data_IF_663037101543
#
_entry.id   IF_663037101543
#
_cell.length_a   1.000
_cell.length_b   1.000
_cell.length_c   1.000
_cell.angle_alpha   90.00
_cell.angle_beta   90.00
_cell.angle_gamma   90.00
#
_symmetry.space_group_name_H-M   'P 1'
#
loop_
_entity.id
_entity.type
_entity.pdbx_description
1 polymer ?
#
# COMPACT_ATOMS: atom_id res chain seq x y z
N UNK A 1 29.16 5.97 -0.47
CA UNK A 1 28.16 6.42 -1.20
C UNK A 1 27.40 7.58 -0.38
N UNK A 2 26.88 8.63 -1.21
CA UNK A 2 25.82 9.55 -0.57
C UNK A 2 24.56 9.72 -1.66
N UNK A 3 23.16 9.78 -1.02
CA UNK A 3 21.91 10.05 -2.37
C UNK A 3 21.44 11.08 -1.62
N UNK A 4 21.64 12.11 -2.73
CA UNK A 4 21.16 13.35 -2.71
C UNK A 4 19.70 13.36 -3.69
N UNK A 5 18.60 14.16 -2.62
CA UNK A 5 17.59 14.73 -3.91
C UNK A 5 17.47 15.61 -4.15
N UNK A 6 17.64 15.74 -5.29
CA UNK A 6 17.55 16.87 -6.19
C UNK A 6 15.72 17.65 -6.34
N UNK A 7 15.50 18.69 -5.72
CA UNK A 7 14.58 19.63 -5.79
C UNK A 7 14.09 20.32 -7.14
N UNK A 8 13.74 20.58 -8.07
CA UNK A 8 13.93 21.03 -8.94
C UNK A 8 12.39 20.93 -9.87
N UNK A 9 11.93 22.27 -10.64
CA UNK A 9 10.42 22.38 -11.60
C UNK A 9 9.50 21.31 -11.59
N UNK A 10 10.34 19.90 -11.86
CA UNK A 10 9.86 18.82 -13.01
C UNK A 10 9.48 17.76 -11.77
N UNK A 11 10.19 18.39 -10.48
CA UNK A 11 9.68 17.14 -8.79
C UNK A 11 11.19 16.68 -8.70
N UNK A 12 10.90 15.95 -7.77
CA UNK A 12 12.56 15.19 -6.76
C UNK A 12 12.97 14.46 -7.77
N UNK A 13 14.13 14.28 -7.86
CA UNK A 13 14.93 13.47 -8.68
C UNK A 13 16.33 12.98 -7.34
N UNK A 14 16.41 11.58 -7.23
CA UNK A 14 17.41 11.26 -6.33
C UNK A 14 18.91 11.01 -7.51
N UNK A 15 20.03 11.46 -7.05
CA UNK A 15 21.11 11.13 -7.47
C UNK A 15 22.30 11.07 -6.20
N UNK A 16 22.72 10.11 -6.63
CA UNK A 16 23.72 8.78 -6.28
C UNK A 16 25.12 9.54 -6.59
N UNK A 17 26.02 9.72 -5.28
CA UNK A 17 27.31 10.40 -5.42
C UNK A 17 28.22 9.55 -5.05
N UNK A 18 29.46 9.50 -5.26
CA UNK A 18 30.08 8.49 -4.95
C UNK A 18 31.77 9.50 -3.58
N UNK A 19 32.28 8.92 -3.28
CA UNK A 19 32.94 9.88 -1.91
C UNK A 19 33.85 10.89 -2.63
N UNK A 20 33.86 10.80 -4.09
CA UNK A 20 34.73 12.05 -4.31
C UNK A 20 33.23 12.98 -4.75
N UNK A 21 32.43 12.83 -4.78
CA UNK A 21 31.26 13.93 -5.53
C UNK A 21 31.14 13.40 -6.61
N UNK A 22 31.16 12.73 -7.12
CA UNK A 22 31.07 12.22 -8.21
C UNK A 22 29.83 11.46 -8.59
N UNK A 23 28.98 11.76 -10.02
CA UNK A 23 27.75 10.89 -10.16
C UNK A 23 27.98 9.50 -10.49
N UNK A 24 27.39 8.63 -10.34
CA UNK A 24 27.44 7.26 -10.18
C UNK A 24 26.13 7.06 -11.51
N UNK A 25 27.03 7.12 -12.50
CA UNK A 25 26.58 7.28 -13.61
C UNK A 25 25.88 5.77 -14.62
N UNK A 26 25.59 4.58 -13.91
CA UNK A 26 24.91 3.74 -14.38
C UNK A 26 23.49 4.09 -13.80
N UNK A 27 23.57 4.51 -12.06
CA UNK A 27 22.28 4.67 -11.34
C UNK A 27 21.76 6.05 -12.11
N UNK A 28 22.43 6.87 -12.11
CA UNK A 28 21.72 8.07 -12.77
C UNK A 28 21.23 8.00 -14.42
N UNK A 29 21.66 7.08 -15.21
CA UNK A 29 21.10 6.37 -16.52
C UNK A 29 19.95 5.62 -16.00
N UNK A 30 19.62 5.17 -15.41
CA UNK A 30 18.84 4.19 -14.99
C UNK A 30 17.64 4.65 -14.07
N UNK A 31 17.70 6.20 -13.50
CA UNK A 31 17.02 6.94 -13.30
C UNK A 31 16.15 7.89 -14.03
N UNK A 32 17.37 8.30 -14.55
CA UNK A 32 16.85 8.93 -16.18
C UNK A 32 15.69 8.24 -17.04
N UNK A 33 15.78 7.25 -17.17
CA UNK A 33 14.54 5.79 -17.72
C UNK A 33 13.62 5.83 -16.83
N UNK A 34 13.59 5.78 -15.96
CA UNK A 34 12.50 5.51 -14.69
C UNK A 34 11.94 6.86 -14.25
N UNK A 35 12.25 8.22 -15.24
CA UNK A 35 11.81 9.33 -15.30
C UNK A 35 10.77 9.71 -16.02
N UNK A 36 12.01 9.00 -17.34
CA UNK A 36 11.03 9.15 -18.89
C UNK A 36 10.24 8.60 -18.70
N UNK A 37 9.95 7.30 -18.19
CA UNK A 37 8.86 6.01 -18.04
C UNK A 37 7.69 6.89 -17.47
N UNK A 38 7.77 7.79 -16.85
CA UNK A 38 6.74 8.43 -15.77
C UNK A 38 6.34 8.18 -14.64
N UNK A 39 7.48 7.28 -13.89
CA UNK A 39 7.37 6.87 -12.73
C UNK A 39 7.12 7.76 -11.32
N UNK A 40 6.24 7.56 -10.64
CA UNK A 40 6.08 8.55 -9.38
C UNK A 40 7.64 8.94 -8.89
N UNK A 41 6.86 9.91 -8.43
CA UNK A 41 8.43 10.55 -7.55
C UNK A 41 8.90 9.61 -6.11
N UNK A 42 8.02 9.21 -4.90
CA UNK A 42 8.59 8.30 -4.23
C UNK A 42 9.30 6.72 -5.04
N UNK A 43 8.80 6.33 -5.84
CA UNK A 43 9.07 5.09 -6.66
C UNK A 43 10.44 5.89 -6.91
N UNK A 44 11.07 6.72 -7.41
CA UNK A 44 12.51 7.39 -7.90
C UNK A 44 13.36 6.67 -6.80
N UNK A 45 12.89 7.65 -6.08
CA UNK A 45 13.06 8.03 -4.24
C UNK A 45 13.43 6.65 -3.64
N UNK A 46 12.80 5.94 -3.89
CA UNK A 46 12.66 4.49 -3.60
C UNK A 46 14.18 3.59 -3.95
N UNK A 47 13.46 3.76 -5.85
CA UNK A 47 14.89 3.00 -6.14
C UNK A 47 15.96 3.17 -6.00
N UNK A 48 16.01 4.85 -5.93
CA UNK A 48 17.90 5.47 -5.46
C UNK A 48 18.08 4.69 -4.20
N UNK A 49 17.10 4.64 -3.42
CA UNK A 49 17.87 4.58 -1.70
C UNK A 49 18.41 2.78 -2.12
N UNK A 50 17.65 1.86 -2.85
CA UNK A 50 17.48 0.54 -2.95
C UNK A 50 19.16 0.34 -3.75
N UNK A 51 19.38 1.28 -4.68
CA UNK A 51 20.48 1.05 -5.20
C UNK A 51 21.56 1.82 -4.94
N UNK A 52 21.69 2.53 -3.75
CA UNK A 52 22.55 2.90 -2.50
C UNK A 52 22.70 1.94 -1.96
N UNK A 53 22.51 1.08 -1.68
CA UNK A 53 22.79 -0.28 -0.68
C UNK A 53 23.04 -1.03 -1.62
N UNK A 54 23.28 -1.17 -2.73
CA UNK A 54 23.90 -2.38 -3.50
C UNK A 54 25.01 -1.40 -4.02
N UNK A 55 24.88 -0.22 -4.10
CA UNK A 55 26.66 0.10 -4.65
C UNK A 55 27.40 0.46 -3.42
N UNK A 56 26.86 0.40 -2.13
CA UNK A 56 27.86 0.29 -0.74
C UNK A 56 28.04 -1.08 -0.85
N UNK A 57 27.19 -2.27 -1.24
CA UNK A 57 27.57 -3.28 -1.21
C UNK A 57 28.81 -3.35 -2.25
N UNK A 58 28.85 -2.79 -3.46
CA UNK A 58 29.44 -3.75 -4.41
C UNK A 58 31.39 -2.95 -4.44
N UNK A 59 31.23 -1.47 -3.94
CA UNK A 59 32.67 -0.81 -3.39
C UNK A 59 33.04 -1.66 -2.32
N UNK A 60 32.35 -2.07 -1.15
CA UNK A 60 32.75 -2.59 -0.05
C UNK A 60 33.79 -3.98 -0.72
N UNK A 61 33.27 -4.99 -1.49
CA UNK A 61 33.41 -6.16 -1.69
C UNK A 61 34.16 -5.59 -3.30
N UNK A 62 34.85 -4.72 -3.63
CA UNK A 62 35.74 -3.79 -4.86
C UNK A 62 34.85 -5.22 -6.20
N UNK A 63 33.55 -5.24 -6.33
CA UNK A 63 33.41 -5.63 -7.68
C UNK A 63 32.48 -4.58 -8.31
N UNK A 64 32.90 -5.38 -9.72
CA UNK A 64 32.51 -4.01 -10.63
C UNK A 64 30.90 -4.56 -11.37
N UNK A 65 29.62 -3.29 -11.21
CA UNK A 65 28.33 -3.83 -11.73
C UNK A 65 27.87 -4.39 -12.70
N UNK A 66 28.93 -4.56 -13.79
CA UNK A 66 29.01 -5.49 -14.70
C UNK A 66 29.26 -6.64 -15.40
N UNK A 67 30.21 -6.82 -13.81
CA UNK A 67 30.83 -7.93 -13.55
C UNK A 67 30.42 -9.21 -12.98
N UNK A 68 29.03 -8.74 -12.46
CA UNK A 68 28.04 -9.08 -11.60
C UNK A 68 27.96 -10.77 -11.76
N UNK A 69 28.04 -11.77 -10.95
CA UNK A 69 27.80 -12.64 -11.32
C UNK A 69 26.16 -13.35 -9.94
N UNK A 70 25.56 -14.49 -10.34
CA UNK A 70 24.52 -15.01 -9.45
C UNK A 70 25.33 -15.42 -8.05
N UNK A 71 26.39 -15.96 -7.84
CA UNK A 71 27.26 -15.81 -6.56
C UNK A 71 27.05 -14.61 -6.00
N UNK A 72 27.68 -13.45 -6.66
CA UNK A 72 27.61 -12.13 -6.45
C UNK A 72 26.14 -11.46 -5.52
N UNK A 73 25.24 -11.98 -5.83
CA UNK A 73 23.97 -11.84 -5.72
C UNK A 73 23.18 -12.37 -4.55
N UNK A 74 23.61 -13.74 -4.10
CA UNK A 74 23.59 -14.35 -3.30
C UNK A 74 24.39 -13.80 -1.76
N UNK A 75 25.44 -13.46 -2.12
CA UNK A 75 26.39 -12.88 -0.89
C UNK A 75 25.46 -11.34 -0.98
N UNK A 76 24.90 -10.37 -1.59
CA UNK A 76 24.31 -9.52 -1.40
C UNK A 76 23.51 -9.85 -0.40
N UNK A 77 22.42 -10.80 -1.01
CA UNK A 77 20.88 -10.94 -0.37
C UNK A 77 21.72 -11.73 1.27
N UNK A 78 22.58 -12.02 1.78
CA UNK A 78 22.98 -12.64 2.83
C UNK A 78 23.52 -11.40 3.61
N UNK A 79 24.04 -10.18 2.70
CA UNK A 79 24.39 -8.74 2.90
C UNK A 79 23.35 -7.88 3.77
N UNK A 80 21.98 -8.29 2.74
CA UNK A 80 21.06 -7.34 3.13
C UNK A 80 20.15 -8.27 4.61
N UNK A 81 20.65 -9.11 5.01
CA UNK A 81 20.28 -10.00 6.04
C UNK A 81 20.76 -9.59 7.55
N UNK A 82 21.90 -9.50 7.27
CA UNK A 82 22.66 -8.50 8.40
C UNK A 82 22.86 -7.12 8.85
N UNK A 83 22.63 -7.06 10.55
CA UNK A 83 22.80 -5.61 11.52
C UNK A 83 23.43 -5.17 10.86
N UNK A 84 25.00 -5.46 10.81
CA UNK A 84 26.27 -4.89 10.63
C UNK A 84 26.69 -5.21 9.40
N UNK A 85 26.60 -4.73 7.96
CA UNK A 85 27.36 -5.80 6.97
C UNK A 85 28.90 -5.67 7.01
N UNK A 86 29.35 -5.60 7.97
CA UNK A 86 30.89 -5.05 8.37
C UNK A 86 31.46 -6.52 9.41
N UNK A 87 30.36 -7.38 10.26
CA UNK A 87 30.11 -8.48 10.93
C UNK A 87 30.49 -9.47 10.02
N UNK A 88 31.65 -10.40 10.62
CA UNK A 88 31.65 -11.90 9.95
C UNK A 88 30.86 -13.06 10.04
N UNK A 89 29.90 -12.41 11.36
CA UNK A 89 29.33 -13.26 12.03
C UNK A 89 28.76 -14.21 11.13
N UNK A 90 28.11 -15.59 11.34
CA UNK A 90 27.10 -16.06 9.68
C UNK A 90 25.29 -15.63 10.26
N UNK A 91 25.24 -15.50 8.98
CA UNK A 91 23.10 -14.96 9.17
C UNK A 91 22.83 -15.67 9.95
N UNK A 92 22.80 -16.96 10.14
CA UNK A 92 22.24 -17.93 11.15
C UNK A 92 21.64 -17.49 12.61
N UNK A 93 22.72 -16.99 12.88
CA UNK A 93 22.77 -16.36 14.50
C UNK A 93 22.87 -14.88 14.90
N UNK A 94 22.50 -14.18 13.68
CA UNK A 94 22.00 -12.80 13.63
C UNK A 94 20.57 -12.50 13.36
N UNK A 95 19.87 -11.84 14.42
CA UNK A 95 18.29 -11.12 13.71
C UNK A 95 18.45 -10.13 12.34
N UNK A 96 17.77 -10.53 11.29
CA UNK A 96 17.30 -9.81 10.29
C UNK A 96 16.95 -8.44 10.01
N UNK A 97 18.41 -7.46 9.86
CA UNK A 97 17.53 -5.61 10.13
C UNK A 97 16.50 -5.56 9.31
N UNK A 98 16.33 -6.04 8.20
CA UNK A 98 15.44 -6.29 6.82
C UNK A 98 14.54 -7.21 6.72
N UNK A 99 13.21 -6.66 6.72
CA UNK A 99 12.08 -7.67 6.73
C UNK A 99 12.32 -8.12 5.25
N UNK A 100 11.40 -9.64 4.95
CA UNK A 100 11.66 -10.13 3.93
C UNK A 100 10.59 -9.70 2.66
N UNK A 101 9.93 -8.96 2.81
CA UNK A 101 9.44 -8.45 1.86
C UNK A 101 10.36 -6.95 1.20
N UNK A 102 10.89 -6.41 2.70
CA UNK A 102 12.21 -5.29 2.21
C UNK A 102 13.30 -6.04 1.39
N UNK A 103 13.99 -7.28 1.49
CA UNK A 103 15.05 -7.39 0.82
C UNK A 103 14.41 -8.13 -0.72
N UNK A 104 12.90 -9.03 -0.71
CA UNK A 104 12.81 -8.89 -1.67
C UNK A 104 12.49 -7.35 -2.73
N UNK A 105 12.07 -7.02 -2.23
CA UNK A 105 11.66 -5.39 -3.26
C UNK A 105 13.33 -4.96 -3.73
N UNK A 106 13.86 -4.72 -2.47
CA UNK A 106 15.40 -4.50 -3.06
C UNK A 106 15.90 -5.34 -4.06
N UNK A 107 15.96 -6.29 -4.22
CA UNK A 107 16.29 -7.23 -5.20
C UNK A 107 15.71 -7.39 -6.55
N UNK A 108 14.47 -6.72 -6.46
CA UNK A 108 13.12 -6.60 -7.63
C UNK A 108 13.99 -5.35 -8.18
N UNK A 109 14.10 -4.30 -7.27
CA UNK A 109 14.92 -3.19 -8.24
C UNK A 109 16.25 -3.42 -8.93
N UNK A 110 17.11 -4.46 -8.19
CA UNK A 110 18.27 -4.61 -8.75
C UNK A 110 18.23 -5.71 -10.16
N UNK A 111 17.06 -6.40 -10.09
CA UNK A 111 16.77 -6.97 -11.36
C UNK A 111 16.14 -6.25 -12.28
N UNK A 112 15.11 -5.38 -12.13
CA UNK A 112 15.12 -4.39 -13.26
C UNK A 112 15.74 -3.52 -13.43
N UNK A 113 16.99 -3.10 -12.95
CA UNK A 113 18.05 -2.25 -13.57
C UNK A 113 19.04 -3.25 -14.12
N UNK A 114 19.65 -4.47 -14.14
CA UNK A 114 19.76 -5.12 -15.02
C UNK A 114 18.95 -5.88 -16.24
N UNK A 115 17.91 -5.72 -16.21
CA UNK A 115 16.86 -5.90 -17.34
C UNK A 115 17.30 -4.48 -18.14
N UNK A 116 17.21 -3.44 -17.87
CA UNK A 116 17.55 -2.03 -18.60
C UNK A 116 19.16 -2.25 -19.04
N UNK A 117 19.89 -2.70 -18.09
CA UNK A 117 20.86 -2.45 -18.76
C UNK A 117 21.69 -3.52 -19.99
N UNK A 118 21.30 -4.79 -19.37
CA UNK A 118 21.01 -5.39 -20.38
C UNK A 118 20.20 -5.59 -21.73
N UNK A 119 19.09 -4.62 -22.04
CA UNK A 119 18.20 -4.14 -23.06
C UNK A 119 19.36 -3.17 -23.79
N UNK A 120 20.38 -2.04 -23.12
CA UNK A 120 20.64 -1.18 -23.79
C UNK A 120 22.22 -1.24 -23.27
N UNK A 121 23.07 -2.12 -22.56
CA UNK A 121 24.65 -1.99 -22.84
C UNK A 121 24.74 -3.31 -23.01
N UNK A 122 24.10 -4.74 -23.28
CA UNK A 122 24.36 -5.92 -23.10
C UNK A 122 25.04 -6.49 -22.07
N UNK A 123 24.71 -5.72 -20.76
CA UNK A 123 25.32 -6.61 -19.50
C UNK A 123 24.03 -7.64 -19.32
N UNK A 124 25.05 -8.93 -18.67
CA UNK A 124 24.05 -10.03 -18.18
C UNK A 124 23.09 -9.49 -16.76
N UNK A 125 22.04 -9.84 -16.57
CA UNK A 125 21.56 -10.02 -15.62
C UNK A 125 21.54 -11.08 -14.34
N UNK A 126 22.52 -10.82 -13.66
CA UNK A 126 22.71 -12.14 -12.76
C UNK A 126 22.30 -12.67 -11.70
N UNK A 127 20.63 -11.95 -11.52
CA UNK A 127 19.12 -12.35 -10.99
C UNK A 127 18.22 -13.37 -12.01
N UNK A 128 19.32 -14.86 -11.44
CA UNK A 128 18.12 -15.43 -12.29
C UNK A 128 16.81 -15.84 -11.55
N UNK A 129 15.64 -15.83 -13.05
CA UNK A 129 14.47 -16.50 -12.77
C UNK A 129 14.23 -17.70 -12.98
N UNK A 130 13.17 -18.29 -12.06
CA UNK A 130 12.57 -19.66 -12.23
C UNK A 130 11.47 -19.97 -12.51
N UNK A 131 11.02 -20.58 -13.40
CA UNK A 131 9.72 -20.96 -14.29
C UNK A 131 8.99 -22.25 -13.02
N UNK A 132 7.96 -21.43 -12.42
CA UNK A 132 7.43 -22.73 -11.72
C UNK A 132 6.15 -22.66 -12.02
N UNK A 133 6.33 -23.91 -12.91
CA UNK A 133 4.38 -24.28 -13.31
C UNK A 133 3.93 -24.80 -11.78
N UNK A 134 2.45 -24.39 -11.44
CA UNK A 134 1.59 -24.58 -10.72
C UNK A 134 1.18 -25.72 -10.95
N UNK A 135 0.83 -27.14 -10.52
CA UNK A 135 1.01 -28.19 -10.96
C UNK A 135 -0.98 -28.58 -11.25
N UNK A 136 -1.21 -28.62 -11.97
CA UNK A 136 -2.63 -28.80 -12.51
C UNK A 136 -3.41 -29.40 -10.49
N UNK A 137 -4.02 -28.42 -10.08
CA UNK A 137 -4.65 -28.44 -8.91
C UNK A 137 -6.05 -29.06 -9.14
N UNK A 138 -6.32 -30.58 -8.89
CA UNK A 138 -7.52 -30.94 -8.95
C UNK A 138 -8.98 -30.46 -8.88
N UNK A 139 -8.90 -29.48 -7.92
CA UNK A 139 -10.48 -28.73 -8.28
C UNK A 139 -9.89 -27.48 -9.16
N UNK A 140 -10.57 -27.92 -10.39
CA UNK A 140 -10.72 -26.48 -11.27
C UNK A 140 -12.04 -25.13 -10.78
N UNK A 141 -11.78 -24.07 -10.48
CA UNK A 141 -12.88 -23.71 -10.25
C UNK A 141 -13.19 -22.76 -11.50
N UNK A 142 -14.59 -22.59 -11.47
CA UNK A 142 -15.31 -21.76 -12.53
C UNK A 142 -14.29 -20.69 -13.69
N UNK A 143 -13.13 -19.65 -12.66
CA UNK A 143 -12.55 -18.75 -13.16
C UNK A 143 -11.05 -19.42 -13.75
N UNK A 144 -10.84 -20.52 -13.80
CA UNK A 144 -9.47 -20.65 -14.09
C UNK A 144 -9.51 -20.65 -15.70
N UNK A 145 -10.27 -20.19 -16.25
CA UNK A 145 -10.04 -19.98 -17.83
C UNK A 145 -9.88 -18.58 -18.68
N UNK A 146 -10.39 -17.77 -16.99
CA UNK A 146 -9.79 -16.45 -16.95
C UNK A 146 -8.09 -16.12 -16.89
N UNK A 147 -7.40 -17.02 -16.48
CA UNK A 147 -6.08 -17.14 -16.29
C UNK A 147 -5.20 -17.46 -17.16
N UNK A 148 -4.61 -16.55 -18.02
CA UNK A 148 -3.91 -16.57 -19.45
C UNK A 148 -2.72 -17.67 -18.92
N UNK A 149 -1.59 -17.71 -18.04
CA UNK A 149 -0.81 -18.54 -17.69
C UNK A 149 -0.92 -19.18 -16.28
N UNK A 150 -0.49 -20.37 -16.25
CA UNK A 150 -0.14 -21.61 -14.98
C UNK A 150 1.18 -21.24 -14.55
N UNK A 151 2.13 -20.72 -15.09
CA UNK A 151 3.71 -20.35 -14.92
C UNK A 151 3.60 -19.32 -14.31
N UNK A 152 4.76 -19.27 -13.45
CA UNK A 152 4.59 -18.22 -12.29
C UNK A 152 6.67 -17.91 -12.11
N UNK A 153 6.95 -16.86 -12.99
CA UNK A 153 8.13 -16.57 -12.38
C UNK A 153 8.69 -16.11 -11.18
N UNK A 154 9.83 -16.85 -10.61
CA UNK A 154 10.31 -16.00 -9.37
C UNK A 154 11.54 -16.01 -9.61
N UNK A 155 12.27 -15.28 -9.15
CA UNK A 155 13.56 -15.14 -8.27
C UNK A 155 14.10 -16.32 -7.68
N UNK A 156 15.16 -17.26 -7.73
CA UNK A 156 15.14 -18.26 -7.17
C UNK A 156 16.34 -17.41 -5.53
N UNK A 157 16.60 -16.36 -5.96
CA UNK A 157 17.24 -15.38 -4.62
C UNK A 157 16.14 -15.07 -3.40
N UNK A 158 14.51 -14.88 -4.33
CA UNK A 158 13.75 -14.78 -3.23
C UNK A 158 13.02 -15.31 -1.54
N UNK A 159 13.20 -14.48 -0.73
CA UNK A 159 13.09 -14.85 0.90
C UNK A 159 11.60 -14.79 0.66
N UNK A 160 11.21 -15.87 1.16
CA UNK A 160 9.88 -16.56 1.44
C UNK A 160 8.94 -15.65 2.85
N UNK A 161 8.55 -14.73 1.98
CA UNK A 161 7.83 -13.86 3.24
C UNK A 161 6.31 -14.46 4.01
N UNK A 162 6.39 -14.45 5.41
CA UNK A 162 5.54 -14.79 6.06
C UNK A 162 4.35 -13.79 5.92
N UNK A 163 3.63 -14.16 5.95
CA UNK A 163 2.27 -13.67 5.91
C UNK A 163 1.92 -12.96 7.34
N UNK A 164 1.87 -11.60 7.49
CA UNK A 164 1.33 -11.01 8.80
C UNK A 164 -0.23 -11.43 8.59
N UNK A 165 -0.65 -11.97 9.34
CA UNK A 165 -2.50 -11.43 9.72
C UNK A 165 -2.31 -9.91 9.86
N UNK A 166 -3.62 -9.46 9.01
CA UNK A 166 -4.00 -7.97 9.36
C UNK A 166 -4.35 -7.55 10.98
N UNK A 167 -4.06 -6.29 11.45
CA UNK A 167 -4.60 -5.87 12.19
C UNK A 167 -5.29 -5.16 11.95
N UNK A 168 -6.71 -6.26 12.31
CA UNK A 168 -8.14 -5.47 12.29
C UNK A 168 -8.08 -5.20 13.49
N UNK A 169 -8.75 -3.43 13.28
CA UNK A 169 -9.58 -3.02 14.72
C UNK A 169 -10.94 -3.09 15.02
N UNK A 170 -10.45 -3.65 16.07
CA UNK A 170 -12.20 -3.57 16.95
C UNK A 170 -12.98 -2.06 16.83
N UNK A 171 -14.52 -2.25 16.78
CA UNK A 171 -15.27 -1.29 17.24
C UNK A 171 -14.39 -0.29 18.27
N UNK A 172 -14.35 -0.64 19.36
CA UNK A 172 -13.93 0.20 20.64
C UNK A 172 -12.53 0.60 20.37
N UNK A 173 -11.94 -0.24 19.78
CA UNK A 173 -10.13 0.21 19.46
C UNK A 173 -10.77 1.61 18.23
N UNK A 174 -11.44 1.54 17.41
CA UNK A 174 -11.27 2.71 16.65
C UNK A 174 -12.70 3.69 17.58
N UNK A 175 -13.28 3.53 18.33
CA UNK A 175 -13.88 4.68 19.18
C UNK A 175 -12.54 5.37 20.15
N UNK A 176 -11.71 4.52 20.86
CA UNK A 176 -10.70 5.37 21.41
C UNK A 176 -9.72 5.68 20.46
N UNK A 177 -8.91 5.37 19.75
CA UNK A 177 -8.39 6.38 18.82
C UNK A 177 -8.95 7.43 18.74
N UNK A 178 -10.42 7.52 17.64
CA UNK A 178 -11.15 8.68 17.68
C UNK A 178 -11.10 9.77 19.06
N UNK A 179 -11.50 8.91 20.00
CA UNK A 179 -11.84 10.12 21.46
C UNK A 179 -10.20 10.09 21.70
N UNK A 180 -9.22 9.85 21.62
CA UNK A 180 -7.76 10.22 21.44
C UNK A 180 -7.13 11.49 20.83
N UNK A 181 -7.78 12.10 19.69
CA UNK A 181 -7.25 12.57 18.51
C UNK A 181 -8.46 14.22 19.45
N UNK A 182 -7.32 14.89 19.57
CA UNK A 182 -8.07 16.33 20.12
C UNK A 182 -8.41 17.53 18.83
N UNK A 183 -7.89 17.04 18.09
CA UNK A 183 -7.54 18.00 16.69
C UNK A 183 -8.72 17.59 15.74
N UNK A 184 -9.73 18.72 15.51
CA UNK A 184 -10.96 18.63 15.03
C UNK A 184 -10.36 17.99 13.15
N UNK A 185 -9.55 18.65 12.94
CA UNK A 185 -9.18 18.44 11.41
C UNK A 185 -8.34 16.59 11.13
N UNK A 186 -7.65 16.34 11.81
CA UNK A 186 -7.23 15.18 12.04
C UNK A 186 -8.25 13.67 12.92
N UNK A 187 -8.87 14.41 13.51
CA UNK A 187 -10.43 13.63 14.01
C UNK A 187 -11.21 13.32 12.75
N UNK A 188 -11.51 14.27 11.83
CA UNK A 188 -12.34 13.81 10.45
C UNK A 188 -11.60 12.86 9.34
N UNK A 189 -10.49 13.30 9.42
CA UNK A 189 -9.40 12.23 8.71
C UNK A 189 -9.87 10.59 8.96
N UNK A 190 -9.31 10.55 10.21
CA UNK A 190 -10.11 9.24 10.71
C UNK A 190 -11.01 9.01 10.66
N UNK A 191 -12.34 9.62 10.76
CA UNK A 191 -13.62 9.37 10.62
C UNK A 191 -13.56 9.26 9.11
N UNK A 192 -12.96 10.10 8.26
CA UNK A 192 -13.46 9.96 6.89
C UNK A 192 -12.51 8.25 6.52
N UNK A 193 -11.56 7.82 7.19
CA UNK A 193 -10.75 6.55 6.72
C UNK A 193 -11.64 5.63 7.21
N UNK A 194 -12.32 5.18 8.53
CA UNK A 194 -12.91 4.73 8.71
C UNK A 194 -14.34 4.36 8.32
N UNK A 195 -14.77 5.10 7.81
CA UNK A 195 -16.26 5.31 7.14
C UNK A 195 -16.00 4.56 5.51
N UNK A 196 -15.21 5.23 4.62
CA UNK A 196 -14.94 4.82 3.34
C UNK A 196 -14.19 3.83 2.99
N UNK A 197 -12.98 3.30 4.14
CA UNK A 197 -12.08 2.55 3.79
C UNK A 197 -10.85 3.22 2.99
N UNK A 198 -11.20 4.49 2.32
CA UNK A 198 -10.15 4.75 1.69
C UNK A 198 -8.92 5.48 1.91
N UNK A 199 -7.64 5.22 0.80
CA UNK A 199 -6.27 5.22 0.94
C UNK A 199 -5.98 6.87 1.78
N UNK A 200 -4.99 6.99 2.61
CA UNK A 200 -5.24 8.32 3.77
C UNK A 200 -4.28 8.76 2.30
N UNK A 201 -3.83 9.05 1.01
CA UNK A 201 -3.25 9.58 0.33
C UNK A 201 -4.58 10.21 -1.03
N UNK A 202 -5.87 9.36 -0.96
CA UNK A 202 -6.75 9.90 -1.30
C UNK A 202 -7.82 11.13 -0.47
N UNK A 203 -7.71 10.39 0.87
CA UNK A 203 -8.08 11.68 1.68
C UNK A 203 -7.56 12.77 2.06
N UNK A 204 -6.12 13.35 1.99
CA UNK A 204 -5.08 14.14 2.07
C UNK A 204 -5.39 14.94 0.54
N UNK A 205 -5.34 14.25 -0.42
CA UNK A 205 -5.85 14.57 -1.88
C UNK A 205 -7.04 15.06 -2.05
N UNK A 206 -7.95 15.35 -0.97
CA UNK A 206 -9.40 15.82 -1.26
C UNK A 206 -9.42 17.48 -1.23
N UNK A 207 -10.01 17.88 -2.45
CA UNK A 207 -10.31 19.34 -2.83
C UNK A 207 -12.11 19.40 -2.71
N UNK A 208 -11.60 21.05 -2.71
CA UNK A 208 -13.49 21.72 -2.49
C UNK A 208 -14.47 20.97 -3.56
N UNK A 209 -13.94 20.77 -4.38
CA UNK A 209 -14.57 20.40 -6.01
C UNK A 209 -15.18 18.92 -5.73
N UNK A 210 -14.38 18.01 -4.97
CA UNK A 210 -14.75 16.51 -5.06
C UNK A 210 -16.10 16.40 -4.75
N UNK A 211 -16.42 17.71 -3.21
CA UNK A 211 -17.45 17.36 -2.67
C UNK A 211 -19.14 17.57 -3.25
N UNK A 212 -20.15 16.13 -2.91
CA UNK A 212 -21.10 17.11 -3.75
C UNK A 212 -21.97 18.03 -3.32
N UNK A 213 -22.85 18.56 -3.21
CA UNK A 213 -24.04 19.09 -2.91
C UNK A 213 -24.76 18.03 -1.54
N UNK A 214 -24.99 18.28 -0.66
CA UNK A 214 -25.87 17.42 0.13
C UNK A 214 -26.48 17.21 -0.11
N UNK A 215 -27.63 15.96 -0.25
CA UNK A 215 -29.07 15.59 -0.39
C UNK A 215 -29.36 14.80 1.22
N UNK A 216 -29.86 15.66 1.94
CA UNK A 216 -30.44 15.06 3.72
C UNK A 216 -31.25 14.05 3.34
N UNK A 217 -31.93 13.87 2.13
CA UNK A 217 -32.45 11.89 1.91
C UNK A 217 -31.97 10.94 1.28
N UNK A 218 -31.27 11.35 1.46
CA UNK A 218 -29.99 9.88 1.35
C UNK A 218 -28.88 9.69 2.72
N UNK A 219 -28.99 8.28 2.73
CA UNK A 219 -28.15 7.75 3.31
C UNK A 219 -26.31 7.85 3.03
N UNK A 220 -26.35 7.67 1.61
CA UNK A 220 -25.21 7.65 1.30
C UNK A 220 -25.13 8.86 0.40
N UNK A 221 -23.65 9.12 0.00
CA UNK A 221 -23.07 10.63 -1.09
C UNK A 221 -22.04 9.92 -1.43
N UNK A 222 -21.49 10.59 -2.30
CA UNK A 222 -20.40 10.15 -3.54
C UNK A 222 -19.40 11.39 -3.78
N UNK A 223 -17.99 11.49 -3.03
CA UNK A 223 -17.08 12.30 -3.65
C UNK A 223 -16.53 12.07 -4.71
N UNK A 224 -16.93 12.74 -5.56
CA UNK A 224 -16.13 12.85 -6.77
C UNK A 224 -14.96 13.04 -7.63
N UNK A 225 -14.32 11.96 -8.20
CA UNK A 225 -12.95 11.93 -9.12
C UNK A 225 -11.65 12.22 -8.31
N UNK A 226 -11.89 11.78 -7.11
CA UNK A 226 -11.02 11.84 -6.04
C UNK A 226 -9.46 11.10 -6.64
N UNK A 227 -8.42 11.76 -6.81
CA UNK A 227 -7.17 11.43 -6.96
C UNK A 227 -6.83 9.62 -5.99
N UNK A 228 -6.36 9.11 -7.28
CA UNK A 228 -5.89 7.91 -6.87
C UNK A 228 -4.45 7.31 -7.86
N UNK A 229 -3.81 7.65 -7.34
CA UNK A 229 -2.46 6.42 -7.93
C UNK A 229 -2.22 6.91 -9.25
N UNK A 230 -2.51 8.04 -9.76
CA UNK A 230 -2.41 8.54 -11.20
C UNK A 230 -3.45 8.30 -12.37
N UNK A 231 -4.83 7.56 -11.70
CA UNK A 231 -6.17 7.93 -11.89
C UNK A 231 -7.48 8.83 -10.80
N UNK A 232 -8.23 8.59 -11.46
CA UNK A 232 -9.52 9.51 -10.22
C UNK A 232 -10.38 8.10 -10.16
N UNK A 233 -11.00 8.43 -9.14
CA UNK A 233 -12.38 7.51 -8.80
C UNK A 233 -13.09 7.97 -7.74
N UNK A 234 -14.67 7.80 -7.93
CA UNK A 234 -15.38 7.78 -6.66
C UNK A 234 -15.45 7.22 -5.93
N UNK A 235 -15.95 7.82 -4.61
CA UNK A 235 -15.79 7.14 -3.46
C UNK A 235 -17.32 7.28 -2.41
N UNK A 236 -17.54 6.40 -2.45
CA UNK A 236 -18.81 6.44 -0.99
C UNK A 236 -18.95 6.89 0.05
N UNK A 237 -19.82 7.96 0.54
CA UNK A 237 -19.97 8.25 2.09
C UNK A 237 -20.73 8.23 2.44
N UNK A 238 -20.87 7.97 3.88
CA UNK A 238 -22.13 8.14 4.77
C UNK A 238 -22.48 9.55 4.57
N UNK A 239 -24.05 9.98 4.36
CA UNK A 239 -24.07 11.42 4.52
C UNK A 239 -23.68 12.30 5.95
N UNK A 240 -24.02 11.86 6.83
CA UNK A 240 -23.75 11.91 8.34
C UNK A 240 -21.94 12.48 8.09
N UNK A 241 -20.99 11.64 7.42
CA UNK A 241 -19.75 12.06 7.48
C UNK A 241 -19.40 13.10 6.44
N UNK A 242 -20.17 13.48 5.08
CA UNK A 242 -20.39 14.39 4.25
C UNK A 242 -20.33 15.63 5.19
N UNK A 243 -21.34 15.71 5.92
CA UNK A 243 -22.00 17.17 6.57
C UNK A 243 -20.78 17.06 7.57
N UNK A 244 -19.84 16.41 8.11
CA UNK A 244 -19.01 16.46 9.00
C UNK A 244 -17.78 17.05 7.98
N UNK A 245 -17.99 16.95 7.14
CA UNK A 245 -17.00 17.39 5.78
C UNK A 245 -16.87 18.85 5.47
N UNK A 246 -18.60 18.87 5.70
CA UNK A 246 -19.00 19.97 5.20
C UNK A 246 -18.35 20.81 6.00
N UNK A 247 -19.11 20.78 7.39
CA UNK A 247 -19.03 21.72 8.32
C UNK A 247 -17.42 22.17 8.79
N UNK A 248 -16.51 21.19 8.79
CA UNK A 248 -15.32 21.24 8.44
C UNK A 248 -14.38 22.29 7.54
N UNK A 249 -14.86 22.80 6.06
CA UNK A 249 -14.28 23.20 4.88
C UNK A 249 -15.19 24.76 5.58
N UNK A 250 -16.34 24.74 6.16
CA UNK A 250 -17.06 26.59 6.15
C UNK A 250 -16.45 26.77 7.12
N UNK A 251 -16.19 26.02 9.01
CA UNK A 251 -15.93 26.70 10.09
C UNK A 251 -14.74 26.68 10.36
N UNK A 252 -13.37 25.82 9.41
CA UNK A 252 -12.27 25.66 9.87
C UNK A 252 -11.30 26.04 8.48
N UNK A 253 -11.70 25.18 7.52
CA UNK A 253 -10.70 25.56 6.00
C UNK A 253 -11.20 26.93 5.47
N UNK A 254 -12.13 27.89 5.34
CA UNK A 254 -12.33 28.73 4.56
C UNK A 254 -11.35 29.97 5.49
N UNK A 255 -11.31 29.62 6.46
CA UNK A 255 -10.22 30.79 7.51
C UNK A 255 -9.25 30.06 7.57
N UNK A 256 -8.78 29.38 6.61
CA UNK A 256 -6.94 29.61 6.24
C UNK A 256 -6.78 29.60 5.14
N UNK A 257 -6.36 31.28 4.92
CA UNK A 257 -5.63 31.67 3.52
C UNK A 257 -4.26 30.38 2.95
N UNK A 258 -5.38 30.11 1.80
CA UNK A 258 -4.60 28.89 0.58
C UNK A 258 -4.44 29.51 -0.71
N UNK A 259 -3.48 29.26 -1.32
CA UNK A 259 -3.74 29.59 -2.73
C UNK A 259 -4.06 28.41 -3.82
N UNK A 260 -5.22 27.04 -3.11
CA UNK A 260 -5.44 26.19 -3.71
C UNK A 260 -6.58 25.21 -3.55
N UNK A 261 -7.03 25.17 -3.65
CA UNK A 261 -8.17 24.18 -3.12
C UNK A 261 -8.12 22.56 -2.32
N UNK A 262 -7.14 21.85 -2.00
CA UNK A 262 -6.74 21.27 -0.97
C UNK A 262 -8.02 20.95 0.11
N UNK A 263 -8.49 20.74 0.93
CA UNK A 263 -9.36 20.51 2.39
C UNK A 263 -8.84 20.39 3.54
N UNK A 264 -7.25 19.79 3.72
CA UNK A 264 -6.69 19.11 4.65
C UNK A 264 -5.48 20.26 4.48
N UNK A 265 -5.06 21.02 5.46
CA UNK A 265 -3.91 21.80 5.12
C UNK A 265 -3.57 22.03 6.39
N UNK A 266 -1.81 22.27 6.32
CA UNK A 266 -1.49 22.60 7.70
C UNK A 266 -1.74 23.40 8.15
N UNK A 267 -1.12 23.54 9.86
CA UNK A 267 -2.19 24.46 10.72
C UNK A 267 -0.96 24.72 11.57
N UNK A 268 0.07 24.73 11.39
CA UNK A 268 1.52 24.87 12.49
C UNK A 268 1.74 25.84 11.61
N UNK A 269 1.99 26.83 12.31
CA UNK A 269 2.63 28.73 11.70
C UNK A 269 3.77 28.70 10.55
N UNK A 270 4.88 27.74 10.75
CA UNK A 270 5.80 27.62 9.21
C UNK A 270 5.09 27.04 7.88
N UNK A 271 4.16 25.80 8.07
CA UNK A 271 3.66 25.55 6.75
C UNK A 271 2.21 26.04 6.57
N UNK A 272 1.73 26.83 7.61
CA UNK A 272 0.48 26.83 7.38
C UNK A 272 -0.16 27.45 6.21
N UNK A 273 -1.61 26.73 5.95
CA UNK A 273 -2.10 26.83 4.23
C UNK A 273 -1.41 26.10 3.16
N UNK A 274 -1.10 25.69 3.31
CA UNK A 274 -0.08 24.34 2.77
C UNK A 274 -0.56 23.23 2.42
N UNK A 275 -0.60 22.71 1.33
CA UNK A 275 -1.19 20.79 1.45
C UNK A 275 -0.81 20.02 2.66
N UNK A 276 -2.01 19.13 3.34
CA UNK A 276 -1.23 18.98 4.68
C UNK A 276 -0.54 17.69 4.04
N UNK A 277 0.68 17.09 4.80
CA UNK A 277 1.55 16.30 3.91
C UNK A 277 1.44 14.63 5.08
N UNK A 278 1.75 13.56 4.33
CA UNK A 278 1.62 12.20 4.64
C UNK A 278 2.61 12.28 5.79
N UNK A 279 3.81 12.84 6.29
CA UNK A 279 5.01 13.02 6.78
C UNK A 279 4.17 13.65 8.77
N UNK A 280 3.41 14.95 8.37
CA UNK A 280 2.72 15.84 9.39
C UNK A 280 1.55 15.18 10.10
N UNK A 281 0.34 14.38 9.44
CA UNK A 281 -0.22 13.53 9.85
C UNK A 281 0.06 11.86 10.61
N UNK A 282 1.24 11.26 9.46
CA UNK A 282 2.09 10.21 10.38
C UNK A 282 2.07 10.78 11.66
N UNK A 283 3.18 11.92 11.68
CA UNK A 283 3.72 12.08 13.12
C UNK A 283 2.92 12.15 14.29
N UNK A 284 1.40 13.18 13.81
CA UNK A 284 -0.26 13.19 14.91
C UNK A 284 -0.56 12.19 15.14
N UNK A 285 -0.12 10.97 14.39
CA UNK A 285 -0.77 9.65 14.82
C UNK A 285 0.19 8.84 15.73
N UNK A 286 1.51 9.20 15.21
CA UNK A 286 2.31 8.60 16.41
C UNK A 286 2.24 9.01 18.09
N UNK A 287 1.71 9.78 17.89
CA UNK A 287 1.65 10.65 19.81
C UNK A 287 0.06 9.81 19.80
N UNK A 288 -0.70 9.67 18.96
CA UNK A 288 -2.05 8.98 19.84
C UNK A 288 -2.13 7.76 19.90
N UNK A 289 -0.74 6.92 18.89
CA UNK A 289 -0.20 5.61 19.30
C UNK A 289 0.17 5.76 21.20
N UNK A 290 0.89 6.28 21.19
CA UNK A 290 1.10 6.35 22.63
C UNK A 290 0.03 6.75 23.63
N UNK A 291 -0.74 7.03 23.49
CA UNK A 291 -2.00 7.94 24.43
C UNK A 291 -2.85 6.79 24.24
N UNK A 292 -3.04 5.60 23.36
CA UNK A 292 -4.23 4.64 23.25
C UNK A 292 -3.24 3.31 23.53
N UNK A 293 -1.92 3.02 23.71
CA UNK A 293 -0.84 2.30 24.23
C UNK A 293 -1.15 1.02 23.41
N UNK A 294 -1.51 0.90 22.29
CA UNK A 294 -1.46 -0.44 20.90
C UNK A 294 -1.21 0.67 19.37
N UNK A 295 -0.60 -0.55 18.95
CA UNK A 295 0.08 -0.28 17.37
C UNK A 295 -1.25 -0.36 16.10
N UNK A 296 -1.39 0.82 15.48
CA UNK A 296 -1.96 0.71 14.63
C UNK A 296 -1.48 1.88 13.41
N UNK A 297 -2.22 1.23 12.33
CA UNK A 297 -1.52 2.44 11.05
C UNK A 297 -2.53 2.53 10.01
N UNK A 298 -3.02 3.54 9.41
CA UNK A 298 -3.88 3.97 8.37
C UNK A 298 -4.24 2.90 7.56
N UNK A 299 -3.67 1.94 7.27
CA UNK A 299 -3.93 0.27 6.20
C UNK A 299 -4.94 -0.40 7.37
N UNK A 300 -5.10 -0.06 8.20
CA UNK A 300 -5.62 -1.04 9.31
C UNK A 300 -6.86 -0.56 9.40
N UNK A 301 -7.47 0.27 9.30
CA UNK A 301 -8.63 1.14 9.22
C UNK A 301 -9.29 0.43 7.38
N UNK A 302 -8.36 0.38 6.52
CA UNK A 302 -8.68 -0.03 5.87
C UNK A 302 -9.04 -1.37 5.35
N UNK A 303 -8.36 -2.11 6.13
CA UNK A 303 -8.15 -3.84 6.34
C UNK A 303 -9.70 -3.60 6.76
N UNK A 304 -9.51 -3.25 8.07
CA UNK A 304 -10.85 -3.46 9.04
C UNK A 304 -12.04 -3.12 8.02
N UNK A 305 -12.29 -2.06 7.30
CA UNK A 305 -13.63 -1.63 6.75
C UNK A 305 -13.73 -2.96 5.61
N UNK A 306 -12.82 -3.30 4.88
CA UNK A 306 -13.15 -4.45 4.04
C UNK A 306 -13.61 -5.72 4.69
N UNK A 307 -12.87 -6.28 5.84
CA UNK A 307 -13.24 -7.20 6.95
C UNK A 307 -14.58 -6.96 7.10
N UNK A 308 -15.18 -6.01 7.50
CA UNK A 308 -16.57 -5.74 8.20
C UNK A 308 -17.26 -5.80 7.21
N UNK A 309 -17.01 -5.54 5.61
CA UNK A 309 -18.13 -5.56 4.59
C UNK A 309 -18.32 -7.27 4.15
N UNK A 310 -16.69 -7.92 4.11
CA UNK A 310 -17.31 -9.29 4.03
C UNK A 310 -17.78 -9.80 5.35
N UNK A 311 -17.97 -9.59 6.49
CA UNK A 311 -18.69 -10.10 7.51
C UNK A 311 -20.14 -10.07 7.82
N UNK A 312 -21.10 -8.80 7.19
CA UNK A 312 -21.79 -8.92 6.40
C UNK A 312 -22.45 -9.24 5.14
N UNK A 313 -21.63 -9.97 4.34
CA UNK A 313 -22.07 -10.47 3.66
C UNK A 313 -21.81 -10.04 2.07
N UNK A 314 -20.85 -8.72 1.97
CA UNK A 314 -20.97 -8.16 0.88
C UNK A 314 -20.17 -9.17 -0.21
N UNK A 315 -20.41 -9.20 -1.65
CA UNK A 315 -19.84 -9.62 -2.51
C UNK A 315 -18.32 -9.30 -2.86
N UNK A 316 -16.84 -10.11 -3.10
CA UNK A 316 -15.95 -9.34 -3.14
C UNK A 316 -15.77 -8.66 -4.33
N UNK A 317 -16.81 -8.98 -5.57
CA UNK A 317 -16.23 -8.01 -6.58
C UNK A 317 -16.92 -6.81 -6.14
N UNK A 318 -18.22 -6.12 -5.25
CA UNK A 318 -18.57 -5.06 -4.92
C UNK A 318 -17.62 -4.47 -4.27
N UNK A 319 -17.11 -5.30 -2.99
CA UNK A 319 -16.12 -4.88 -2.16
C UNK A 319 -14.60 -4.34 -3.16
N UNK A 320 -14.55 -5.14 -3.95
CA UNK A 320 -13.23 -4.59 -5.20
C UNK A 320 -13.48 -3.68 -5.69
N UNK A 321 -14.61 -3.34 -5.73
CA UNK A 321 -14.82 -1.65 -6.51
C UNK A 321 -15.00 -0.95 -5.68
N UNK A 322 -15.57 -1.05 -4.07
CA UNK A 322 -15.70 0.17 -3.28
C UNK A 322 -14.47 0.69 -3.12
N UNK A 323 -13.63 -0.62 -2.92
CA UNK A 323 -11.91 -0.47 -1.88
C UNK A 323 -11.25 0.26 -3.04
N UNK A 324 -11.34 0.16 -4.91
CA UNK A 324 -10.85 0.88 -5.46
C UNK A 324 -9.72 -0.24 -6.09
N UNK A 325 -9.64 -2.09 -5.93
CA UNK A 325 -8.44 -2.85 -6.07
C UNK A 325 -8.51 -2.68 -7.61
N UNK A 326 -7.22 -2.53 -8.14
CA UNK A 326 -7.19 -3.07 -9.17
C UNK A 326 -6.87 -4.61 -9.51
N UNK A 327 -6.68 -5.55 -9.23
CA UNK A 327 -7.04 -6.96 -9.08
C UNK A 327 -7.75 -7.97 -8.11
N UNK A 328 -8.45 -8.91 -8.56
CA UNK A 328 -9.20 -9.24 -7.09
C UNK A 328 -8.74 -10.17 -6.18
N UNK A 329 -7.41 -10.59 -6.79
CA UNK A 329 -6.51 -11.13 -5.67
C UNK A 329 -6.02 -10.12 -4.31
N UNK A 330 -5.99 -8.83 -4.43
CA UNK A 330 -5.86 -8.12 -3.04
C UNK A 330 -7.14 -7.90 -2.71
N UNK A 331 -8.51 -8.24 -2.74
CA UNK A 331 -9.66 -8.51 -2.30
C UNK A 331 -9.87 -9.65 -1.63
N UNK A 332 -9.47 -10.92 -2.70
CA UNK A 332 -9.09 -12.20 -2.02
C UNK A 332 -8.67 -12.48 -0.53
N UNK A 333 -7.74 -11.97 0.19
CA UNK A 333 -7.07 -12.35 0.92
C UNK A 333 -7.90 -11.74 2.24
N UNK A 334 -9.24 -11.25 2.02
CA UNK A 334 -9.93 -11.27 3.16
C UNK A 334 -11.23 -11.69 2.86
N UNK A 335 -11.01 -12.56 2.05
CA UNK A 335 -12.09 -14.48 2.11
C UNK A 335 -11.52 -15.30 3.04
N UNK A 336 -10.56 -15.42 3.14
CA UNK A 336 -9.76 -16.58 4.26
C UNK A 336 -10.69 -16.13 5.90
N UNK A 337 -10.98 -14.72 6.26
CA UNK A 337 -11.48 -14.24 6.77
C UNK A 337 -13.08 -14.89 7.24
N UNK A 338 -13.34 -14.89 6.06
CA UNK A 338 -14.79 -14.93 6.09
C UNK A 338 -15.22 -16.43 5.93
N UNK A 339 -13.94 -17.01 6.19
CA UNK A 339 -14.67 -18.69 6.77
C UNK A 339 -15.65 -19.26 7.81
N UNK A 340 -15.35 -18.29 8.49
CA UNK A 340 -16.16 -18.68 9.69
C UNK A 340 -17.79 -17.85 9.36
N UNK A 341 -17.77 -16.75 8.49
CA UNK A 341 -19.29 -16.95 8.18
C UNK A 341 -20.14 -17.91 6.94
N UNK A 342 -19.18 -18.96 6.15
CA UNK A 342 -19.29 -19.74 4.89
C UNK A 342 -20.57 -20.70 5.71
N UNK A 343 -19.85 -21.30 7.01
CA UNK A 343 -20.90 -22.31 8.09
C UNK A 343 -22.72 -21.57 8.10
N UNK A 344 -22.24 -20.58 8.59
CA UNK A 344 -23.32 -19.60 9.39
C UNK A 344 -24.56 -19.29 7.86
N UNK A 345 -23.68 -18.41 7.11
CA UNK A 345 -24.83 -18.60 5.80
C UNK A 345 -25.32 -19.81 5.21
N UNK A 346 -24.37 -20.80 5.04
CA UNK A 346 -25.04 -22.34 4.82
C UNK A 346 -26.34 -22.71 5.54
N UNK A 347 -25.86 -22.27 6.74
CA UNK A 347 -26.94 -22.66 8.25
C UNK A 347 -28.67 -21.92 7.46
N UNK A 348 -28.45 -20.67 7.47
CA UNK A 348 -29.06 -19.68 7.01
C UNK A 348 -30.03 -20.04 6.28
N UNK A 349 -29.89 -20.53 4.92
CA UNK A 349 -29.98 -20.85 3.76
C UNK A 349 -30.89 -22.22 4.34
N UNK A 350 -30.14 -23.13 4.35
CA UNK A 350 -30.65 -24.30 4.64
C UNK A 350 -31.51 -24.38 6.06
N UNK A 351 -31.93 -23.75 7.07
CA UNK A 351 -33.45 -22.97 7.84
C UNK A 351 -33.79 -22.75 6.95
N UNK A 352 -34.41 -21.74 5.76
CA UNK A 352 -34.86 -20.89 4.91
C UNK A 352 -35.25 -21.89 3.73
N UNK A 353 -34.75 -22.65 3.27
CA UNK A 353 -35.13 -24.50 2.18
C UNK A 353 -35.88 -25.43 2.97
N UNK A 354 -35.43 -25.76 4.60
CA UNK A 354 -36.19 -26.35 5.46
C UNK A 354 -37.64 -26.34 5.61
N UNK A 355 -37.59 -24.77 5.69
CA UNK A 355 -38.68 -24.04 5.81
C UNK A 355 -39.90 -24.03 4.72
N UNK A 356 -39.42 -24.46 3.42
CA UNK A 356 -40.18 -24.50 2.28
C UNK A 356 -40.92 -25.67 2.18
N UNK A 357 -39.62 -26.58 2.38
CA UNK A 357 -40.19 -28.28 2.26
C UNK A 357 -41.03 -28.55 3.43
N UNK A 358 -41.23 -27.60 4.70
CA UNK A 358 -42.06 -28.51 5.75
C UNK A 358 -43.80 -27.61 5.53
N UNK A 359 -43.81 -26.44 4.67
CA UNK A 359 -45.02 -25.91 4.45
C UNK A 359 -45.62 -26.95 3.24
N UNK A 360 -44.99 -27.55 2.21
CA UNK A 360 -45.65 -28.43 1.31
C UNK A 360 -46.18 -29.32 1.77
N UNK A 361 -46.05 -30.41 2.87
CA UNK A 361 -46.63 -31.23 3.45
C UNK A 361 -47.93 -30.95 4.42
N UNK A 362 -48.06 -29.48 4.53
CA UNK A 362 -49.29 -29.31 5.43
C UNK A 362 -50.34 -28.81 4.74
N UNK A 363 -50.16 -28.62 3.19
CA UNK A 363 -51.63 -28.40 2.45
C UNK A 363 -52.24 -29.92 1.71
N UNK A 364 -51.53 -30.83 1.56
CA UNK A 364 -52.33 -32.08 1.75
C UNK A 364 -52.46 -33.20 2.62
N UNK A 365 -53.32 -32.57 2.85
CA UNK A 365 -53.79 -33.46 4.90
C UNK A 365 -54.72 -32.49 4.64
#
# INVERSE_FOLDING_TARGET
>A
MELHILEGENGKFPLLLDDEMKIVNPVYEYMKKLKSDNKAENTLIANGRDLKIYWDFLIHNYYVYDEITPRHIQQFREFLFKENPYDSTPVLYQESKRTPTTINRILSTIYNFYVYFGEVHEVGNPILMKEINRGFNVFKGFLEHARATNTTVHSIFKVKEVKSDFNILTLEQIKQIRNAIDNKRDRLIWILLASTGARIQEILGLQINNVPYIDHSEEMSILKNVKSKGKKRDILIPTQTLIELDNYIMEERYNVDADHDYIFVALNERDKGNPLSYSAIYQSFEDIKAKVGFNFNFHDLRHTFATNLVEVGIDVIVIKGIMGHKHVSTTSQYIHLAKKYEKEVLTDYWKKVGKLEVNDESELS
#
